data_IF_709891812396
#
_entry.id   IF_709891812396
#
_cell.length_a   1.000
_cell.length_b   1.000
_cell.length_c   1.000
_cell.angle_alpha   90.00
_cell.angle_beta   90.00
_cell.angle_gamma   90.00
#
_symmetry.space_group_name_H-M   'P 1'
#
loop_
_entity.id
_entity.type
_entity.pdbx_description
1 polymer ?
#
# COMPACT_ATOMS: atom_id res chain seq x y z
N UNK A 1 6.56 -12.86 -26.65
CA UNK A 1 5.80 -13.29 -25.31
C UNK A 1 6.14 -12.65 -24.26
N UNK A 2 7.24 -12.90 -23.96
CA UNK A 2 7.68 -12.29 -22.50
C UNK A 2 7.74 -10.72 -22.58
N UNK A 3 7.55 -9.85 -23.72
CA UNK A 3 7.10 -8.61 -23.85
C UNK A 3 5.66 -8.46 -23.49
N UNK A 4 5.14 -9.07 -23.40
CA UNK A 4 3.69 -8.75 -23.65
C UNK A 4 3.37 -9.59 -22.23
N UNK A 5 3.89 -10.31 -21.43
CA UNK A 5 3.61 -10.39 -19.59
C UNK A 5 4.38 -9.36 -19.14
N UNK A 6 5.33 -8.34 -19.89
CA UNK A 6 6.21 -7.17 -19.15
C UNK A 6 5.20 -5.98 -19.22
N UNK A 7 4.80 -5.91 -20.36
CA UNK A 7 3.57 -5.21 -20.31
C UNK A 7 2.23 -5.03 -19.86
N UNK A 8 1.50 -6.43 -19.62
CA UNK A 8 0.98 -6.53 -18.47
C UNK A 8 1.40 -6.52 -16.71
N UNK A 9 2.42 -6.40 -16.32
CA UNK A 9 2.99 -6.51 -15.28
C UNK A 9 3.53 -4.86 -14.98
N UNK A 10 3.34 -4.19 -16.14
CA UNK A 10 3.51 -2.89 -16.02
C UNK A 10 2.24 -2.37 -15.80
N UNK A 11 1.17 -2.33 -16.32
CA UNK A 11 -0.52 -2.20 -16.13
C UNK A 11 -0.79 -2.27 -15.03
N UNK A 12 -0.43 -3.21 -14.23
CA UNK A 12 -0.89 -3.39 -13.05
C UNK A 12 -0.19 -2.71 -11.63
N UNK A 13 -1.21 -2.31 -10.65
CA UNK A 13 -0.66 -1.62 -9.68
C UNK A 13 0.06 -2.30 -8.84
N UNK A 14 0.67 -1.99 -8.35
CA UNK A 14 2.15 -2.33 -7.23
C UNK A 14 1.95 -1.89 -5.78
N UNK A 15 1.74 -2.53 -4.72
CA UNK A 15 0.97 -2.23 -3.50
C UNK A 15 2.21 -3.04 -2.77
N UNK A 16 2.89 -1.96 -2.39
CA UNK A 16 3.66 -2.08 -0.87
C UNK A 16 3.40 -2.29 0.42
N UNK A 17 3.46 -3.59 1.24
CA UNK A 17 2.88 -3.97 2.53
C UNK A 17 4.07 -4.22 3.53
N UNK A 18 4.18 -3.04 3.91
CA UNK A 18 4.88 -2.94 4.94
C UNK A 18 3.98 -3.04 6.55
N UNK A 19 4.76 -4.06 6.85
CA UNK A 19 4.12 -4.81 7.85
C UNK A 19 4.67 -5.89 8.74
N UNK A 20 5.22 -5.46 10.54
CA UNK A 20 5.65 -6.33 10.94
C UNK A 20 5.97 -7.59 11.31
N UNK A 21 4.73 -8.32 11.30
CA UNK A 21 4.25 -9.31 11.20
C UNK A 21 4.07 -10.44 10.22
N UNK A 22 4.77 -10.93 9.76
CA UNK A 22 4.57 -11.58 8.62
C UNK A 22 3.02 -12.41 8.06
N UNK A 23 3.03 -12.70 9.16
CA UNK A 23 1.53 -13.55 8.74
C UNK A 23 0.18 -12.81 8.73
N UNK A 24 0.35 -11.88 9.15
CA UNK A 24 -0.33 -10.51 8.85
C UNK A 24 -0.43 -10.10 7.75
N UNK A 25 0.97 -9.87 6.94
CA UNK A 25 1.48 -9.34 5.58
C UNK A 25 0.33 -10.17 4.32
N UNK A 26 1.22 -11.24 5.02
CA UNK A 26 0.44 -12.79 3.90
C UNK A 26 -1.13 -12.36 3.75
N UNK A 27 -2.25 -12.10 4.77
CA UNK A 27 -3.36 -12.38 5.37
C UNK A 27 -3.34 -10.79 4.21
N UNK A 28 -2.81 -10.06 4.56
CA UNK A 28 -3.59 -8.41 3.57
C UNK A 28 -3.04 -8.89 2.10
N UNK A 29 -2.08 -9.68 1.46
CA UNK A 29 -1.63 -9.96 0.10
C UNK A 29 -2.55 -10.66 0.07
N UNK A 30 -3.47 -11.35 0.34
CA UNK A 30 -4.41 -12.76 0.14
C UNK A 30 -5.59 -12.20 -0.17
N UNK A 31 -6.35 -10.90 0.81
CA UNK A 31 -7.25 -10.61 0.66
C UNK A 31 -7.58 -9.29 -0.10
N UNK A 32 -6.36 -8.48 -0.85
CA UNK A 32 -6.22 -7.67 -1.78
C UNK A 32 -6.14 -8.09 -2.94
N UNK A 33 -5.42 -9.39 -3.23
CA UNK A 33 -5.21 -9.96 -4.43
C UNK A 33 -6.56 -11.13 -4.73
N UNK A 34 -7.02 -11.33 -4.30
CA UNK A 34 -8.55 -11.94 -4.65
C UNK A 34 -9.64 -11.02 -4.97
N UNK A 35 -9.36 -9.86 -4.60
CA UNK A 35 -9.90 -8.81 -5.00
C UNK A 35 -9.48 -7.80 -6.45
N UNK A 36 -8.70 -8.13 -6.64
CA UNK A 36 -8.19 -7.25 -7.85
C UNK A 36 -6.75 -7.28 -8.03
N UNK A 37 -6.54 -7.13 -9.51
CA UNK A 37 -5.55 -7.80 -9.83
C UNK A 37 -4.25 -6.63 -9.56
N UNK A 38 -3.46 -6.94 -8.78
CA UNK A 38 -1.99 -6.45 -8.77
C UNK A 38 -0.58 -7.05 -8.22
N UNK A 39 0.38 -6.44 -8.31
CA UNK A 39 1.49 -6.49 -7.80
C UNK A 39 1.66 -6.20 -6.28
N UNK A 40 2.02 -7.19 -6.02
CA UNK A 40 2.36 -6.96 -4.35
C UNK A 40 4.36 -7.14 -3.74
N UNK A 41 4.17 -6.30 -3.04
CA UNK A 41 5.94 -6.72 -1.94
C UNK A 41 5.39 -6.47 -0.71
N UNK A 42 6.11 -7.33 0.16
CA UNK A 42 5.95 -7.50 1.57
C UNK A 42 7.41 -7.20 1.88
N UNK A 43 7.19 -6.13 3.16
CA UNK A 43 8.28 -5.55 3.56
C UNK A 43 8.28 -5.45 5.43
N UNK A 44 8.98 -5.18 5.87
CA UNK A 44 9.34 -4.75 7.58
C UNK A 44 9.25 -3.46 7.18
N UNK A 45 8.36 -2.32 8.41
CA UNK A 45 8.90 -0.81 7.67
C UNK A 45 10.22 -0.33 7.85
N UNK A 46 10.86 -1.16 8.78
CA UNK A 46 12.23 -0.46 8.79
C UNK A 46 13.12 -0.62 7.63
N UNK A 47 12.38 -1.65 6.56
CA UNK A 47 13.45 -1.93 5.75
C UNK A 47 13.25 -0.68 4.59
N UNK A 48 11.52 0.16 4.68
CA UNK A 48 11.72 1.21 3.95
C UNK A 48 13.21 2.44 3.87
N UNK A 49 13.63 2.23 4.78
CA UNK A 49 14.81 3.23 4.55
C UNK A 49 15.43 2.94 3.60
N UNK A 50 15.68 1.41 3.28
CA UNK A 50 16.48 0.95 2.00
C UNK A 50 15.99 1.34 0.40
N UNK A 51 15.00 2.04 0.19
CA UNK A 51 14.17 1.93 -0.94
C UNK A 51 14.62 3.63 -1.52
N UNK A 52 15.37 2.91 -2.46
CA UNK A 52 15.58 4.52 -3.25
C UNK A 52 14.38 4.95 -3.67
N UNK A 53 14.63 6.43 -4.65
CA UNK A 53 13.53 7.16 -4.90
C UNK A 53 12.69 6.61 -6.38
N UNK A 54 13.31 6.22 -7.16
CA UNK A 54 13.09 5.31 -7.80
C UNK A 54 12.33 3.87 -7.35
N UNK A 55 12.64 3.32 -6.41
CA UNK A 55 11.97 2.00 -6.32
C UNK A 55 10.64 2.41 -5.74
N UNK A 56 10.42 3.74 -5.11
CA UNK A 56 9.48 4.07 -4.05
C UNK A 56 8.44 4.61 -5.57
N UNK A 57 9.07 5.64 -6.65
CA UNK A 57 7.93 5.64 -7.41
C UNK A 57 7.26 4.61 -7.94
N UNK A 58 7.53 3.44 -8.39
CA UNK A 58 6.86 2.46 -8.44
C UNK A 58 5.47 2.02 -8.25
N UNK A 59 5.90 2.14 -6.66
CA UNK A 59 4.61 1.48 -5.88
C UNK A 59 3.37 3.07 -5.95
N UNK A 60 1.94 2.16 -5.98
CA UNK A 60 1.14 2.84 -6.23
C UNK A 60 0.22 3.17 -4.33
N UNK A 61 0.19 2.08 -4.22
CA UNK A 61 0.07 2.20 -2.38
C UNK A 61 0.92 1.52 -1.39
N UNK A 62 1.23 2.22 -0.13
CA UNK A 62 1.97 1.49 0.44
C UNK A 62 1.30 1.61 1.77
N UNK A 63 0.95 -0.18 2.19
CA UNK A 63 -0.12 -0.23 3.31
C UNK A 63 1.18 -0.35 4.12
N UNK A 64 0.91 1.02 5.55
CA UNK A 64 2.16 0.99 6.62
C UNK A 64 1.22 0.47 7.68
N UNK A 65 2.00 -0.35 8.64
CA UNK A 65 1.74 -0.94 9.61
C UNK A 65 2.11 0.40 11.08
N UNK A 66 1.24 0.85 11.91
CA UNK A 66 1.87 2.16 12.78
C UNK A 66 1.75 1.41 13.95
N UNK A 67 2.47 1.55 15.00
CA UNK A 67 2.76 0.70 16.30
C UNK A 67 2.34 1.79 17.17
N UNK A 68 2.15 1.55 18.04
CA UNK A 68 1.22 2.51 19.49
C UNK A 68 2.18 3.44 19.33
N UNK A 69 3.05 3.79 19.00
CA UNK A 69 4.27 4.72 19.18
C UNK A 69 4.33 5.44 17.99
N UNK A 70 3.67 6.15 17.21
CA UNK A 70 4.10 6.78 15.95
C UNK A 70 4.94 7.21 15.58
N UNK A 71 5.34 7.69 16.50
CA UNK A 71 6.95 8.59 16.59
C UNK A 71 7.66 7.63 16.23
N UNK A 72 7.66 6.25 15.88
CA UNK A 72 8.69 5.43 16.11
C UNK A 72 9.06 5.20 14.19
N UNK A 73 7.89 6.04 13.48
CA UNK A 73 8.09 6.02 11.79
C UNK A 73 7.80 6.93 11.41
N UNK A 74 7.90 7.95 11.98
CA UNK A 74 6.92 9.39 11.64
C UNK A 74 8.45 9.29 10.48
N UNK A 75 9.78 9.88 10.27
CA UNK A 75 10.91 9.35 9.31
C UNK A 75 10.20 8.61 7.96
N UNK A 76 9.55 7.42 8.34
CA UNK A 76 9.65 6.80 6.75
C UNK A 76 7.99 7.27 6.50
N UNK A 77 7.19 7.73 7.11
CA UNK A 77 5.71 8.92 6.69
C UNK A 77 6.30 9.43 5.74
N UNK A 78 7.25 10.40 6.23
CA UNK A 78 7.38 11.59 5.77
C UNK A 78 8.20 11.28 4.33
N UNK A 79 8.85 10.51 4.51
CA UNK A 79 9.42 10.19 3.11
C UNK A 79 8.80 9.97 2.37
N UNK A 80 7.75 8.97 2.45
CA UNK A 80 6.68 8.05 1.69
C UNK A 80 5.77 9.48 1.28
N UNK A 81 5.53 10.61 1.95
CA UNK A 81 4.35 11.39 1.85
C UNK A 81 5.50 12.37 0.62
N UNK A 82 6.36 12.66 1.14
CA UNK A 82 7.31 13.76 0.34
C UNK A 82 7.77 12.85 -0.89
N UNK A 83 7.73 11.53 -1.79
CA UNK A 83 7.63 11.03 -2.57
C UNK A 83 6.76 10.46 -2.96
N UNK A 84 5.40 10.79 -2.41
CA UNK A 84 4.60 10.95 -3.41
C UNK A 84 3.51 9.85 -3.71
N UNK A 85 3.90 9.25 -2.49
CA UNK A 85 3.48 7.28 -2.36
C UNK A 85 2.10 7.72 -1.66
N UNK A 86 1.03 7.15 -2.46
CA UNK A 86 -0.06 6.94 -1.52
C UNK A 86 0.02 5.94 -0.51
N UNK A 87 -0.89 6.57 1.30
CA UNK A 87 -0.35 5.93 1.89
C UNK A 87 -2.03 4.97 2.59
N UNK A 88 -2.24 3.52 3.10
CA UNK A 88 -3.00 3.26 3.77
C UNK A 88 -2.43 3.14 5.17
N UNK A 89 -2.63 3.37 6.52
CA UNK A 89 -2.10 3.00 8.04
C UNK A 89 -3.29 1.16 8.05
N UNK A 90 -2.41 0.64 8.59
CA UNK A 90 -3.54 -0.40 9.14
C UNK A 90 -2.33 -0.72 10.74
N UNK A 91 -3.21 -0.63 11.67
CA UNK A 91 -2.79 -0.70 13.54
C UNK A 91 -3.98 -1.56 14.19
N UNK A 92 -3.63 -2.34 14.95
CA UNK A 92 -4.09 -2.78 15.71
C UNK A 92 -4.64 -1.85 17.39
N UNK A 93 -5.93 -2.05 18.01
CA UNK A 93 -6.71 -1.61 19.31
C UNK A 93 -6.80 -0.13 18.51
N UNK A 94 -6.97 0.85 19.77
CA UNK A 94 -8.17 2.25 19.12
C UNK A 94 -7.34 3.32 19.14
N UNK A 95 -6.17 3.76 19.32
CA UNK A 95 -5.26 4.53 19.51
C UNK A 95 -5.00 5.47 18.45
N UNK A 96 -5.05 4.91 17.32
CA UNK A 96 -4.91 5.28 15.87
C UNK A 96 -6.00 5.46 15.11
N UNK A 97 -6.85 4.51 15.76
CA UNK A 97 -8.66 4.29 14.91
C UNK A 97 -9.00 5.57 14.48
N UNK A 98 -8.85 6.31 14.83
CA UNK A 98 -9.55 8.04 13.96
C UNK A 98 -8.54 9.06 13.65
N UNK A 99 -7.38 8.61 13.30
CA UNK A 99 -5.97 8.89 12.41
C UNK A 99 -5.05 8.67 13.48
N UNK A 100 -3.55 9.34 12.55
CA UNK A 100 -2.72 9.25 13.19
C UNK A 100 -2.13 10.91 13.41
N UNK A 101 -1.74 11.24 14.45
CA UNK A 101 -1.45 12.59 14.81
C UNK A 101 -0.46 13.20 14.18
N UNK A 102 -0.96 13.96 13.33
CA UNK A 102 0.18 15.07 12.64
C UNK A 102 -0.16 14.11 10.93
N UNK A 103 -0.91 13.26 10.69
CA UNK A 103 -0.80 12.65 9.44
C UNK A 103 -2.46 12.34 9.36
N UNK A 104 -3.64 13.35 9.40
CA UNK A 104 -4.90 12.72 10.00
C UNK A 104 -5.56 12.43 8.61
N UNK A 105 -5.09 13.35 7.80
CA UNK A 105 -5.96 12.94 5.86
C UNK A 105 -5.74 11.47 5.88
N UNK A 106 -4.92 10.76 6.06
CA UNK A 106 -4.51 9.30 5.99
C UNK A 106 -5.33 8.38 6.35
N UNK A 107 -6.12 7.19 5.84
CA UNK A 107 -7.19 6.67 5.77
C UNK A 107 -6.28 5.50 6.97
N UNK A 108 -6.91 5.38 7.93
CA UNK A 108 -6.38 4.04 9.29
C UNK A 108 -7.67 2.48 8.68
N UNK A 109 -6.60 1.60 8.69
CA UNK A 109 -7.43 0.50 8.74
C UNK A 109 -6.93 -0.59 9.88
N UNK A 110 -8.28 -0.89 10.69
CA UNK A 110 -8.12 -1.72 12.13
C UNK A 110 -7.83 -2.90 11.84
N UNK A 111 -6.47 -3.81 12.40
CA UNK A 111 -6.65 -5.13 12.11
C UNK A 111 -6.56 -5.45 13.26
N UNK A 112 -7.55 -7.10 13.21
CA UNK A 112 -6.92 -7.79 12.62
C UNK A 112 -8.02 -7.56 10.67
N UNK A 113 -7.64 -7.94 9.74
CA UNK A 113 -8.21 -7.15 8.97
C UNK A 113 -9.69 -7.81 8.73
N UNK A 114 -10.61 -6.92 8.20
CA UNK A 114 -12.28 -7.19 7.78
C UNK A 114 -11.56 -6.79 6.08
N UNK A 115 -12.00 -8.21 5.31
CA UNK A 115 -12.02 -8.42 3.59
C UNK A 115 -12.75 -7.04 3.14
N UNK A 116 -13.60 -6.89 3.31
CA UNK A 116 -14.37 -6.13 2.74
C UNK A 116 -14.03 -4.26 3.07
N UNK A 117 -14.01 -3.80 4.24
CA UNK A 117 -12.92 -2.62 5.02
C UNK A 117 -11.47 -2.48 3.94
N UNK A 118 -11.07 -3.63 3.83
CA UNK A 118 -9.67 -3.17 3.51
C UNK A 118 -9.49 -3.52 1.99
N UNK A 119 -10.15 -4.07 1.32
CA UNK A 119 -10.48 -4.02 -0.49
C UNK A 119 -10.99 -2.46 -0.65
N UNK A 120 -12.06 -2.12 0.26
CA UNK A 120 -12.75 -0.81 0.10
C UNK A 120 -11.52 0.22 0.14
N UNK A 121 -10.52 0.45 0.68
CA UNK A 121 -9.83 1.29 1.58
C UNK A 121 -8.48 1.29 0.14
N UNK A 122 -8.17 0.13 0.05
CA UNK A 122 -7.44 -0.11 -0.92
C UNK A 122 -7.52 0.38 -2.16
N UNK A 123 -9.17 -0.24 -2.69
CA UNK A 123 -8.65 0.56 -3.74
C UNK A 123 -9.39 2.14 -4.03
N UNK A 124 -9.68 2.62 -2.83
CA UNK A 124 -10.19 4.08 -2.70
C UNK A 124 -8.82 5.07 -2.61
N UNK A 125 -7.80 4.31 -1.97
CA UNK A 125 -6.21 4.64 -2.07
C UNK A 125 -5.62 4.84 -3.41
N UNK A 126 -5.97 3.46 -4.06
CA UNK A 126 -4.75 3.47 -4.75
C UNK A 126 -4.53 4.29 -5.70
N UNK A 127 -3.65 4.72 -6.50
CA UNK A 127 -2.90 5.40 -7.64
C UNK A 127 -3.37 5.39 -8.89
N UNK A 128 -4.53 5.86 -9.54
CA UNK A 128 -4.67 5.84 -10.33
C UNK A 128 -3.53 5.23 -11.32
N UNK A 129 -3.51 4.70 -12.67
CA UNK A 129 -2.85 4.33 -13.41
C UNK A 129 -3.70 4.53 -14.73
N UNK A 130 -2.36 5.17 -16.11
CA UNK A 130 -2.69 5.58 -16.94
C UNK A 130 -3.32 4.33 -17.98
N UNK A 131 -4.19 4.12 -18.37
CA UNK A 131 -5.23 3.20 -19.19
C UNK A 131 -4.84 2.86 -20.68
N UNK A 132 -4.72 2.32 -20.87
CA UNK A 132 -4.14 1.84 -22.40
C UNK A 132 -5.43 2.42 -23.29
N UNK A 133 -5.33 3.14 -24.29
CA UNK A 133 -6.20 3.74 -24.96
C UNK A 133 -6.93 2.89 -25.69
N UNK A 134 -8.27 3.58 -25.94
CA UNK A 134 -9.89 2.60 -25.89
C UNK A 134 -9.94 1.79 -27.42
N UNK A 135 -9.26 2.43 -27.93
CA UNK A 135 -9.07 2.01 -29.98
C UNK A 135 -8.95 1.18 -30.13
N UNK A 136 -8.16 0.61 -29.29
CA UNK A 136 -8.16 -1.14 -29.26
C UNK A 136 -9.80 -1.73 -29.41
N UNK A 137 -10.47 -1.06 -29.14
CA UNK A 137 -11.58 -2.17 -29.16
C UNK A 137 -12.60 -2.33 -30.13
N UNK A 138 -12.50 -0.85 -30.68
CA UNK A 138 -13.31 -0.98 -32.11
C UNK A 138 -12.24 -1.94 -33.40
#
# INVERSE_FOLDING_TARGET
MDKESGAMSHSLPHILIAEREFLIALDAEYLIKAALPCRTTLVRPEQLAQWDTAALADIDLCLLDVPLDATQITPQIERLVEKGVPLLFTTVGDIHRDGVEGFEVIPVVMKPHDAETLVARVKARLRPRPQPPETDQN
#
